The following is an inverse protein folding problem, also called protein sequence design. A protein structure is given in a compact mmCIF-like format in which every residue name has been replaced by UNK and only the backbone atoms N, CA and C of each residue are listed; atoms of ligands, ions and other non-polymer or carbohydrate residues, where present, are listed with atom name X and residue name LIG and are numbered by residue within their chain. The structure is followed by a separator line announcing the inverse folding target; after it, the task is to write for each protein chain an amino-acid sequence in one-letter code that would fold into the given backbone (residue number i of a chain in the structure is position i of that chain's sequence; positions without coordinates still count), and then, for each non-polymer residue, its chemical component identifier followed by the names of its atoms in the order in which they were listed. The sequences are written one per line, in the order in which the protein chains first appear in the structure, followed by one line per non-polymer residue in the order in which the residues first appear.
data_IF_377329259188
#
_entry.id   IF_377329259188
#
_cell.length_a   1.000
_cell.length_b   1.000
_cell.length_c   1.000
_cell.angle_alpha   90.00
_cell.angle_beta   90.00
_cell.angle_gamma   90.00
#
_symmetry.space_group_name_H-M   'P 1'
#
loop_
_entity.id
_entity.type
_entity.pdbx_description
1 polymer ?
#
# COMPACT_ATOMS: atom_id res chain seq x y z
N UNK A 1 13.41 -0.85 25.12
CA UNK A 1 12.99 -0.06 23.71
C UNK A 1 14.14 -0.26 22.55
N UNK A 2 15.57 -0.64 22.75
CA UNK A 2 16.56 -0.50 21.82
C UNK A 2 16.54 -2.05 21.21
N UNK A 3 15.63 -2.95 21.90
CA UNK A 3 15.55 -4.32 20.98
C UNK A 3 14.33 -4.06 20.04
N UNK A 4 13.74 -3.22 19.08
CA UNK A 4 12.70 -3.31 18.46
C UNK A 4 13.02 -3.44 17.19
N UNK A 5 12.55 -4.20 16.27
CA UNK A 5 13.17 -3.96 15.14
C UNK A 5 13.21 -3.07 14.17
N UNK A 6 12.11 -2.19 14.70
CA UNK A 6 12.43 -0.32 13.44
C UNK A 6 13.68 -0.05 14.52
N UNK A 7 13.73 0.30 16.29
CA UNK A 7 15.19 0.42 16.01
C UNK A 7 15.91 -0.02 15.79
N UNK A 8 16.75 -1.33 15.10
CA UNK A 8 17.06 -1.79 15.31
C UNK A 8 17.48 -1.48 13.36
N UNK A 9 16.57 -1.43 12.67
CA UNK A 9 16.98 -1.52 11.37
C UNK A 9 17.32 0.41 11.35
N UNK A 10 17.40 1.51 12.27
CA UNK A 10 17.63 3.04 12.48
C UNK A 10 19.23 2.51 12.83
N UNK A 11 19.99 1.76 12.92
CA UNK A 11 21.20 1.37 13.25
C UNK A 11 22.02 0.71 12.18
N UNK A 12 21.39 -0.44 11.60
CA UNK A 12 22.14 -0.72 10.32
C UNK A 12 22.60 0.11 9.22
N UNK A 13 24.04 -0.36 8.97
CA UNK A 13 25.21 0.16 7.75
C UNK A 13 24.41 0.02 6.50
N UNK A 14 23.85 0.94 5.14
CA UNK A 14 23.66 1.07 3.97
C UNK A 14 25.00 0.35 3.58
N UNK A 15 24.60 -1.26 3.32
CA UNK A 15 25.52 -1.44 2.47
C UNK A 15 25.43 -1.14 0.66
N UNK A 16 26.46 -0.88 -0.03
CA UNK A 16 26.46 -0.36 -1.31
C UNK A 16 25.92 -1.06 -2.15
N UNK A 17 25.35 -2.22 -2.25
CA UNK A 17 24.54 -3.37 -2.34
C UNK A 17 22.48 -3.07 -2.24
N UNK A 18 22.65 -1.99 -1.49
CA UNK A 18 21.56 -2.25 -0.22
C UNK A 18 20.64 -1.45 -0.76
N UNK A 19 20.78 -0.41 -2.13
CA UNK A 19 19.58 0.90 -2.72
C UNK A 19 18.67 0.29 -3.29
N UNK A 20 18.39 -0.94 -3.60
CA UNK A 20 16.59 -1.83 -4.31
C UNK A 20 15.69 -2.01 -3.23
N UNK A 21 14.74 -1.34 -3.71
CA UNK A 21 13.30 -1.87 -2.55
C UNK A 21 13.29 -3.38 -2.16
N UNK A 22 13.65 -4.07 -3.41
CA UNK A 22 14.05 -5.22 -3.22
C UNK A 22 14.60 -6.13 -2.18
N UNK A 23 16.10 -5.79 -2.10
CA UNK A 23 17.17 -5.69 -1.36
C UNK A 23 16.83 -5.38 0.41
N UNK A 24 16.14 -4.61 0.30
CA UNK A 24 15.21 -4.07 1.93
C UNK A 24 14.25 -4.85 2.10
N UNK A 25 13.29 -5.46 0.88
CA UNK A 25 12.23 -6.61 1.28
C UNK A 25 12.38 -7.78 1.76
N UNK A 26 13.70 -8.16 0.88
CA UNK A 26 14.47 -9.48 0.98
C UNK A 26 15.18 -9.71 2.30
N UNK A 27 15.93 -8.27 3.06
CA UNK A 27 16.36 -8.68 4.00
C UNK A 27 15.43 -8.41 5.42
N UNK A 28 14.26 -8.25 5.21
CA UNK A 28 12.86 -8.70 5.92
C UNK A 28 12.19 -10.19 5.66
N UNK A 29 12.95 -10.93 4.87
CA UNK A 29 11.81 -12.60 4.79
C UNK A 29 11.03 -12.10 3.79
N UNK A 30 10.71 -11.04 2.91
CA UNK A 30 9.71 -10.55 2.40
C UNK A 30 10.62 -11.47 0.68
N UNK A 31 10.12 -12.05 0.25
CA UNK A 31 10.55 -12.94 -0.85
C UNK A 31 9.79 -12.48 -1.99
N UNK A 32 10.01 -11.62 -2.85
CA UNK A 32 8.90 -11.51 -4.36
C UNK A 32 9.56 -12.16 -5.68
N UNK A 33 10.06 -13.10 -5.67
CA UNK A 33 10.91 -13.53 -6.60
C UNK A 33 10.36 -13.29 -7.84
N UNK A 34 9.13 -13.74 -8.35
CA UNK A 34 8.08 -13.63 -9.64
C UNK A 34 8.27 -12.48 -10.15
N UNK A 35 7.74 -11.54 -8.91
CA UNK A 35 7.77 -10.78 -9.61
C UNK A 35 8.22 -9.42 -9.61
N UNK A 36 9.45 -10.38 -9.21
CA UNK A 36 11.10 -9.27 -9.47
C UNK A 36 11.69 -9.56 -10.91
N UNK A 37 11.43 -11.10 -10.63
CA UNK A 37 11.88 -11.38 -12.17
C UNK A 37 11.33 -11.29 -13.15
N UNK A 38 9.65 -10.52 -12.97
CA UNK A 38 8.95 -10.10 -13.97
C UNK A 38 9.09 -8.73 -14.38
N UNK A 39 9.33 -8.02 -13.14
CA UNK A 39 9.93 -6.35 -13.17
C UNK A 39 11.50 -6.46 -14.29
N UNK A 40 12.52 -7.40 -13.80
CA UNK A 40 13.98 -7.19 -14.24
C UNK A 40 13.25 -7.73 -16.18
N UNK A 41 12.34 -8.84 -16.19
CA UNK A 41 12.47 -8.76 -17.53
C UNK A 41 11.34 -7.98 -18.48
N UNK A 42 10.50 -6.78 -17.97
CA UNK A 42 10.24 -5.94 -18.60
C UNK A 42 11.01 -4.81 -18.66
N UNK A 43 11.89 -4.53 -17.44
CA UNK A 43 13.19 -3.80 -17.89
C UNK A 43 14.59 -3.94 -19.01
N UNK A 44 14.65 -5.37 -19.04
CA UNK A 44 15.49 -5.67 -20.07
C UNK A 44 15.16 -5.46 -21.63
N UNK A 45 13.69 -5.64 -21.75
CA UNK A 45 12.75 -5.45 -23.17
C UNK A 45 12.83 -4.12 -23.23
N UNK A 46 12.84 -3.08 -22.43
CA UNK A 46 13.05 -1.47 -22.69
C UNK A 46 14.37 -1.62 -24.01
N UNK A 47 13.56 -0.89 -25.13
CA UNK A 47 14.64 -0.30 -25.81
C UNK A 47 15.49 0.82 -25.56
N UNK A 48 16.99 1.31 -25.52
CA UNK A 48 17.38 1.93 -25.64
C UNK A 48 17.76 3.34 -26.68
N UNK A 49 16.99 3.15 -27.87
CA UNK A 49 16.11 3.70 -29.06
C UNK A 49 15.54 3.66 -29.74
N UNK A 50 15.10 3.85 -30.94
CA UNK A 50 14.04 2.93 -32.26
C UNK A 50 14.12 2.06 -32.17
N UNK A 51 12.96 0.90 -31.97
CA UNK A 51 11.32 1.52 -31.99
C UNK A 51 11.80 1.63 -30.15
N UNK A 52 10.97 2.72 -29.40
CA UNK A 52 11.40 3.25 -28.13
C UNK A 52 10.15 2.53 -27.38
N UNK A 53 10.24 1.89 -26.10
CA UNK A 53 9.43 1.20 -25.12
C UNK A 53 9.82 -0.11 -25.22
N UNK A 54 8.74 -1.72 -25.09
CA UNK A 54 9.33 -2.30 -25.21
C UNK A 54 9.77 -3.11 -26.37
N UNK A 55 11.28 -3.65 -26.77
CA UNK A 55 11.91 -3.69 -27.71
C UNK A 55 10.87 -4.58 -29.03
N UNK A 56 10.61 -5.48 -28.37
CA UNK A 56 9.93 -6.72 -29.26
C UNK A 56 8.52 -6.55 -29.74
N UNK A 57 7.80 -5.43 -29.36
CA UNK A 57 6.41 -5.03 -30.16
C UNK A 57 6.93 -4.57 -31.49
N UNK A 58 5.47 -4.95 -32.15
CA UNK A 58 5.17 -4.27 -33.15
C UNK A 58 3.90 -3.15 -33.20
N UNK A 59 4.42 -1.91 -33.45
CA UNK A 59 3.39 -1.20 -33.73
C UNK A 59 2.95 -0.67 -35.34
N UNK A 60 2.04 0.23 -35.70
CA UNK A 60 2.82 0.67 -36.81
C UNK A 60 3.83 1.97 -36.39
N UNK A 61 3.85 2.30 -37.88
CA UNK A 61 5.06 3.16 -37.45
C UNK A 61 4.72 5.05 -37.36
N UNK A 62 3.02 4.82 -36.66
CA UNK A 62 2.27 5.99 -36.65
C UNK A 62 2.57 6.50 -35.35
N UNK A 63 3.09 8.10 -35.18
CA UNK A 63 2.99 8.81 -33.99
C UNK A 63 2.38 8.44 -32.73
N UNK A 64 0.98 8.39 -32.86
CA UNK A 64 0.01 7.80 -31.97
C UNK A 64 0.37 6.16 -31.77
N UNK A 65 1.26 5.11 -32.47
CA UNK A 65 0.89 3.71 -31.92
C UNK A 65 2.37 4.29 -31.14
N UNK A 66 3.30 5.00 -31.85
CA UNK A 66 4.26 4.94 -30.94
C UNK A 66 4.26 5.78 -29.92
N UNK A 67 3.41 6.49 -29.12
CA UNK A 67 3.56 7.42 -28.30
C UNK A 67 2.70 6.56 -27.05
N UNK A 68 1.77 5.60 -27.98
CA UNK A 68 0.78 4.67 -27.12
C UNK A 68 1.84 3.57 -26.57
N UNK A 69 2.69 3.16 -26.88
CA UNK A 69 3.73 1.98 -27.32
C UNK A 69 4.86 2.55 -26.03
N UNK A 70 5.04 3.73 -26.11
CA UNK A 70 5.65 4.59 -24.61
C UNK A 70 5.10 4.52 -23.47
N UNK A 71 3.70 5.11 -23.43
CA UNK A 71 3.22 5.19 -22.31
C UNK A 71 2.58 3.94 -21.77
N UNK A 72 2.47 3.02 -22.47
CA UNK A 72 2.61 1.41 -21.76
C UNK A 72 3.25 0.42 -21.46
N UNK A 73 4.70 1.04 -22.11
CA UNK A 73 5.85 0.60 -21.69
C UNK A 73 6.23 1.14 -20.36
N UNK A 74 6.42 2.94 -20.05
CA UNK A 74 6.45 2.91 -18.76
C UNK A 74 5.75 2.00 -17.93
N UNK A 75 4.33 2.57 -18.12
CA UNK A 75 3.68 2.59 -16.81
C UNK A 75 3.49 0.76 -16.43
N UNK A 76 3.71 0.03 -16.96
CA UNK A 76 4.18 -1.45 -16.63
C UNK A 76 5.44 -1.32 -16.04
N UNK A 77 6.23 -0.87 -16.42
CA UNK A 77 7.83 -0.91 -15.91
C UNK A 77 7.77 -0.03 -14.74
N UNK A 78 6.92 1.27 -14.50
CA UNK A 78 6.94 1.83 -13.08
C UNK A 78 6.06 0.98 -12.08
N UNK A 79 4.87 0.69 -12.81
CA UNK A 79 4.21 -0.37 -12.05
C UNK A 79 4.65 -1.72 -11.23
N UNK A 80 5.39 -2.29 -12.04
CA UNK A 80 6.33 -3.38 -10.98
C UNK A 80 7.56 -2.71 -10.28
N UNK A 81 8.28 -1.82 -10.09
CA UNK A 81 9.11 -1.40 -9.15
C UNK A 81 7.99 -0.66 -8.13
N UNK A 82 6.85 0.01 -8.82
CA UNK A 82 6.13 0.80 -7.09
C UNK A 82 5.27 -0.21 -6.72
N UNK A 83 4.55 -1.49 -7.49
CA UNK A 83 4.78 -2.48 -6.49
C UNK A 83 5.54 -2.43 -5.21
N UNK A 84 6.61 -2.92 -5.28
CA UNK A 84 7.80 -3.10 -4.60
C UNK A 84 8.24 -2.03 -3.46
N UNK A 85 8.07 -0.94 -3.95
CA UNK A 85 7.85 0.82 -3.02
C UNK A 85 6.75 0.82 -2.02
N UNK A 86 5.49 0.52 -2.72
CA UNK A 86 4.42 0.28 -1.70
C UNK A 86 4.32 -0.62 -0.55
N UNK A 87 4.91 -1.69 -0.91
CA UNK A 87 5.46 -3.19 -0.11
C UNK A 87 6.32 -2.60 0.80
N UNK A 88 7.90 -1.80 0.25
CA UNK A 88 8.41 -1.44 1.26
C UNK A 88 8.03 -0.81 2.44
N UNK A 89 6.69 0.59 2.10
CA UNK A 89 6.29 1.98 2.59
C UNK A 89 4.97 0.90 3.57
N UNK A 90 4.23 -0.07 3.18
CA UNK A 90 3.22 -0.79 4.04
C UNK A 90 3.95 -1.40 5.18
N UNK A 91 5.41 -2.17 4.74
CA UNK A 91 6.27 -2.41 5.88
C UNK A 91 6.81 -1.56 6.79
N UNK A 92 7.46 -0.29 6.52
CA UNK A 92 7.52 0.93 6.91
C UNK A 92 6.66 1.17 8.38
N UNK A 93 5.57 1.22 7.57
CA UNK A 93 4.22 1.93 8.55
C UNK A 93 3.78 0.47 9.64
N UNK A 94 4.00 -0.60 9.01
CA UNK A 94 3.55 -2.01 9.97
C UNK A 94 5.08 -2.00 11.02
N UNK A 95 6.07 -1.48 11.11
CA UNK A 95 6.91 -1.53 12.03
C UNK A 95 6.85 -0.68 13.18
N UNK A 96 6.57 1.09 12.44
CA UNK A 96 5.89 2.10 13.35
C UNK A 96 4.79 1.72 14.17
N UNK A 97 3.61 1.10 12.86
CA UNK A 97 2.53 0.47 13.81
C UNK A 97 2.62 -0.36 15.18
N UNK A 98 3.70 -1.59 15.08
CA UNK A 98 4.46 -2.45 16.13
C UNK A 98 4.75 -1.18 16.99
N UNK A 99 5.58 -0.66 16.72
CA UNK A 99 6.12 -0.44 17.56
C UNK A 99 5.44 0.92 18.87
N UNK A 100 4.64 1.78 17.96
CA UNK A 100 3.61 2.50 18.73
C UNK A 100 2.46 1.97 19.72
N UNK A 101 2.23 0.68 18.80
CA UNK A 101 1.10 0.55 19.58
C UNK A 101 1.98 -0.54 20.94
N UNK A 102 2.94 -0.70 21.05
CA UNK A 102 3.69 -1.19 22.26
C UNK A 102 4.35 -0.09 23.42
N UNK A 103 4.51 1.22 22.49
CA UNK A 103 4.76 2.55 23.52
C UNK A 103 3.43 2.85 24.04
N UNK A 104 2.45 2.68 23.55
CA UNK A 104 0.91 2.82 24.53
C UNK A 104 0.98 2.29 25.68
N UNK A 105 1.36 0.59 25.04
CA UNK A 105 0.73 0.04 26.09
C UNK A 105 1.77 0.08 27.26
N UNK A 106 2.82 0.54 26.83
CA UNK A 106 4.42 0.64 28.38
C UNK A 106 3.79 1.75 29.15
N UNK A 107 3.06 3.12 28.59
CA UNK A 107 2.67 4.39 29.23
C UNK A 107 1.23 4.03 29.66
N UNK A 108 0.59 3.40 29.35
CA UNK A 108 -0.92 3.08 30.15
C UNK A 108 -0.43 1.97 31.72
N UNK A 109 0.43 1.46 31.31
CA UNK A 109 0.84 0.49 32.14
C UNK A 109 1.71 1.43 33.29
N UNK A 110 2.54 2.49 33.19
CA UNK A 110 3.19 3.27 33.89
C UNK A 110 2.72 4.03 35.10
N UNK A 111 0.68 4.25 34.07
CA UNK A 111 0.03 5.30 34.85
C UNK A 111 -0.54 4.18 35.48
N UNK A 112 -0.97 3.18 35.34
CA UNK A 112 -1.82 2.55 36.44
C UNK A 112 -0.69 2.28 37.44
N UNK A 113 0.20 1.11 37.61
CA UNK A 113 1.56 1.61 38.75
C UNK A 113 1.35 3.14 39.60
N UNK A 114 1.72 4.18 38.87
CA UNK A 114 1.85 5.05 39.56
C UNK A 114 0.42 5.44 40.34
N UNK A 115 -0.50 5.25 39.81
CA UNK A 115 -1.56 5.30 40.43
C UNK A 115 -1.84 4.32 41.55
N UNK A 116 -1.86 2.95 41.64
CA UNK A 116 -1.82 2.04 42.49
C UNK A 116 -0.52 2.29 43.50
N UNK A 117 0.36 2.95 43.59
CA UNK A 117 1.21 3.43 44.45
C UNK A 117 0.80 4.68 45.53
N UNK A 118 0.13 5.55 44.53
CA UNK A 118 -0.32 6.22 45.49
C UNK A 118 -1.50 6.19 46.13
N UNK A 119 -2.03 5.62 45.84
CA UNK A 119 -2.84 4.40 46.39
C UNK A 119 -3.31 4.05 47.77
N UNK A 120 -2.23 3.07 47.74
CA UNK A 120 -1.12 2.16 48.87
C UNK A 120 -0.82 3.45 49.77
N UNK A 121 -0.23 4.48 49.39
CA UNK A 121 0.48 5.37 50.36
C UNK A 121 -0.79 6.26 50.88
N UNK A 122 -1.54 6.34 50.53
CA UNK A 122 -2.68 7.10 51.00
C UNK A 122 -3.38 6.02 52.05
N UNK A 123 -3.46 6.21 53.59
CA UNK A 123 -4.04 5.19 54.50
C UNK A 123 -5.42 5.44 54.58
N UNK A 124 -6.01 5.75 53.36
CA UNK A 124 -7.84 5.90 53.29
C UNK A 124 -8.60 4.74 53.19
N UNK A 125 -9.45 3.86 54.36
CA UNK A 125 -10.17 2.78 54.50
C UNK A 125 -10.84 3.05 53.42
N UNK A 126 -11.09 2.11 52.49
CA UNK A 126 -12.14 2.06 51.31
C UNK A 126 -13.24 1.90 51.52
N UNK A 127 -14.54 2.01 51.57
CA UNK A 127 -15.89 1.72 51.16
C UNK A 127 -16.10 1.26 50.06
N UNK A 128 -16.40 0.05 49.79
CA UNK A 128 -16.88 -0.50 48.63
C UNK A 128 -17.70 0.15 47.65
N UNK A 129 -17.75 1.38 46.47
CA UNK A 129 -18.46 1.74 46.16
C UNK A 129 -18.76 1.19 45.23
N UNK A 130 -19.90 0.94 44.81
CA UNK A 130 -20.45 -0.30 43.52
C UNK A 130 -19.90 0.27 42.17
N UNK A 131 -19.48 -0.41 41.85
CA UNK A 131 -18.62 -0.25 40.08
C UNK A 131 -19.59 0.04 39.26
N UNK A 132 -19.51 2.06 39.32
CA UNK A 132 -19.42 3.33 38.54
C UNK A 132 -18.10 2.78 37.99
N UNK A 133 -18.14 2.39 36.64
CA UNK A 133 -16.79 2.24 36.07
C UNK A 133 -16.39 4.02 36.21
N UNK A 134 -16.23 4.14 37.08
CA UNK A 134 -14.95 6.00 36.84
C UNK A 134 -14.07 5.56 35.84
N UNK A 135 -14.71 6.20 34.59
CA UNK A 135 -13.63 6.15 33.57
C UNK A 135 -12.25 7.41 33.47
N UNK A 136 -11.29 6.44 34.54
CA UNK A 136 -9.88 7.26 34.66
C UNK A 136 -10.00 7.35 33.72
N UNK A 137 -10.12 9.42 33.45
CA UNK A 137 -9.20 9.68 32.23
C UNK A 137 -7.57 9.91 32.58
N UNK A 138 -7.25 9.05 32.15
CA UNK A 138 -5.47 8.94 31.76
C UNK A 138 -5.16 10.11 31.55
N UNK A 139 -4.95 11.45 32.07
CA UNK A 139 -4.05 12.19 31.29
C UNK A 139 -2.85 12.35 30.71
N UNK A 140 -2.54 12.26 29.67
CA UNK A 140 -0.89 12.70 28.81
C UNK A 140 0.18 13.88 29.78
N UNK A 141 0.88 13.25 30.01
CA UNK A 141 2.08 14.43 30.92
C UNK A 141 2.82 14.80 29.56
N UNK A 142 3.11 14.33 28.62
CA UNK A 142 4.07 14.50 27.91
C UNK A 142 3.57 15.19 26.54
N UNK A 143 3.77 15.92 25.30
CA UNK A 143 2.98 15.94 23.84
C UNK A 143 3.11 14.05 23.50
N UNK A 144 4.62 13.78 23.42
CA UNK A 144 4.61 12.39 23.04
C UNK A 144 3.63 11.74 22.83
N UNK A 145 3.36 11.28 24.69
CA UNK A 145 2.12 10.77 25.08
C UNK A 145 0.92 11.60 24.64
N UNK A 146 0.23 12.47 24.62
CA UNK A 146 -0.84 12.92 23.61
C UNK A 146 -1.02 12.50 22.47
N UNK A 147 0.07 12.26 21.32
CA UNK A 147 -0.14 11.94 20.42
C UNK A 147 0.23 10.31 19.93
N UNK A 148 0.38 9.73 20.81
CA UNK A 148 0.67 8.57 20.61
C UNK A 148 -0.66 7.67 20.28
N UNK A 149 -1.58 7.84 20.72
CA UNK A 149 -3.02 6.93 19.43
C UNK A 149 -2.72 7.39 18.45
N UNK A 150 -2.74 8.78 18.19
CA UNK A 150 -2.89 9.28 16.85
C UNK A 150 -1.54 8.78 15.80
N UNK A 151 -0.46 8.60 16.29
CA UNK A 151 0.82 7.76 15.62
C UNK A 151 0.08 6.49 15.61
N UNK A 152 -0.42 5.47 16.35
CA UNK A 152 -0.70 4.31 16.15
C UNK A 152 -2.11 4.23 14.86
N UNK A 153 -2.83 4.95 14.61
CA UNK A 153 -4.10 5.45 14.03
C UNK A 153 -3.05 5.65 12.70
N UNK A 154 -2.09 7.20 12.34
CA UNK A 154 -1.59 6.97 10.72
C UNK A 154 -0.69 6.11 10.58
N UNK A 155 -0.37 5.32 11.45
CA UNK A 155 0.72 4.06 10.73
C UNK A 155 -0.23 2.92 10.43
N UNK A 156 -1.47 2.89 10.72
CA UNK A 156 -2.63 1.59 10.60
C UNK A 156 -3.12 2.41 9.33
N UNK A 157 -3.32 3.42 9.38
CA UNK A 157 -3.59 4.53 7.68
C UNK A 157 -2.64 4.01 6.72
N UNK A 158 -1.50 4.22 7.17
CA UNK A 158 -0.14 4.41 6.21
C UNK A 158 -0.32 2.38 5.89
N UNK A 159 -0.37 1.70 6.39
CA UNK A 159 -0.21 0.72 6.18
C UNK A 159 -1.33 0.05 5.00
N UNK A 160 -2.25 0.04 5.24
CA UNK A 160 -3.60 0.14 4.44
C UNK A 160 -3.70 0.49 3.23
N UNK A 161 -2.87 1.99 2.80
CA UNK A 161 -3.26 2.47 2.02
C UNK A 161 -1.76 1.99 0.86
N UNK A 162 -0.85 2.05 1.72
CA UNK A 162 0.34 1.28 0.97
C UNK A 162 0.10 0.11 0.40
N UNK A 163 -0.58 -1.17 0.92
CA UNK A 163 -0.93 -2.26 0.28
C UNK A 163 -1.94 -1.94 -0.84
N UNK A 164 -3.03 -1.43 -0.62
CA UNK A 164 -3.93 -1.08 -1.75
C UNK A 164 -3.16 -0.20 -2.85
N UNK A 165 -2.29 0.84 -2.71
CA UNK A 165 -1.58 1.10 -3.74
C UNK A 165 -0.83 0.19 -4.55
N UNK A 166 -0.12 -0.80 -3.73
CA UNK A 166 0.49 -1.73 -4.24
C UNK A 166 -0.31 -2.66 -5.14
N UNK A 167 -1.45 -3.53 -4.88
CA UNK A 167 -2.65 -4.05 -5.59
C UNK A 167 -3.22 -3.41 -6.98
N UNK A 168 -3.35 -1.65 -6.57
CA UNK A 168 -3.72 -1.08 -7.62
C UNK A 168 -2.66 -1.00 -8.51
N UNK A 169 -1.53 -0.72 -8.27
CA UNK A 169 -0.08 -1.11 -9.65
C UNK A 169 -0.47 -2.53 -10.07
N UNK A 170 -0.35 -3.85 -9.44
CA UNK A 170 -0.74 -4.82 -9.92
C UNK A 170 -1.54 -5.08 -10.82
N UNK A 171 -2.76 -4.46 -10.96
CA UNK A 171 -3.74 -4.47 -11.80
C UNK A 171 -3.89 -3.60 -13.17
N UNK A 172 -2.95 -2.52 -12.90
CA UNK A 172 -2.50 -2.42 -14.19
C UNK A 172 -1.05 -3.43 -14.78
N UNK A 173 -0.47 -4.02 -14.47
CA UNK A 173 0.69 -5.14 -14.82
C UNK A 173 -0.40 -5.63 -15.40
N UNK A 174 -1.39 -6.57 -14.81
CA UNK A 174 -2.12 -7.20 -15.21
C UNK A 174 -3.04 -7.10 -16.57
N UNK A 175 -3.31 -6.04 -16.55
CA UNK A 175 -4.11 -5.32 -17.90
C UNK A 175 -2.95 -5.25 -19.10
N UNK A 176 -1.77 -4.55 -19.02
CA UNK A 176 -0.40 -4.41 -19.77
C UNK A 176 0.31 -5.59 -20.42
N UNK A 177 0.06 -6.63 -19.47
CA UNK A 177 0.95 -8.06 -19.88
C UNK A 177 0.09 -9.06 -20.20
N UNK A 178 -1.61 -8.91 -19.94
CA UNK A 178 -2.54 -9.86 -20.69
C UNK A 178 -3.29 -9.10 -21.49
N UNK A 179 -2.27 -7.99 -22.41
CA UNK A 179 -2.98 -7.07 -23.22
C UNK A 179 -4.87 -7.00 -23.10
N UNK A 180 -5.56 -6.62 -21.89
CA UNK A 180 -6.75 -6.28 -21.64
C UNK A 180 -7.04 -5.22 -22.38
N UNK A 181 -8.19 -4.92 -23.31
CA UNK A 181 -8.44 -3.88 -23.44
C UNK A 181 -9.92 -3.20 -22.65
N UNK A 182 -8.55 -2.30 -21.86
CA UNK A 182 -8.90 -1.35 -20.84
C UNK A 182 -7.93 -0.77 -20.33
N UNK A 183 -8.52 0.78 -19.74
CA UNK A 183 -7.61 1.67 -19.45
C UNK A 183 -6.62 1.88 -18.58
N UNK A 184 -5.33 1.64 -18.91
CA UNK A 184 -4.74 1.21 -17.74
C UNK A 184 -4.02 2.80 -16.58
N UNK A 185 -4.59 4.02 -17.04
CA UNK A 185 -4.58 4.92 -16.43
C UNK A 185 -5.40 4.74 -15.07
N UNK A 186 -6.55 4.14 -15.11
CA UNK A 186 -7.79 4.38 -14.45
C UNK A 186 -7.87 2.75 -13.17
N UNK A 187 -6.91 2.15 -13.86
CA UNK A 187 -7.62 0.63 -13.64
C UNK A 187 -7.52 0.49 -12.26
N UNK A 188 -7.58 0.12 -11.21
CA UNK A 188 -7.91 -0.42 -9.57
C UNK A 188 -8.15 -2.37 -9.63
N UNK A 189 -7.56 -2.11 -8.05
CA UNK A 189 -7.65 -3.91 -8.28
C UNK A 189 -9.11 -4.50 -8.15
N UNK A 190 -10.01 -2.53 -7.49
CA UNK A 190 -11.39 -3.50 -7.61
C UNK A 190 -11.91 -3.23 -9.01
N UNK A 191 -11.85 -2.42 -9.72
CA UNK A 191 -12.07 -2.39 -11.27
C UNK A 191 -11.77 -3.71 -12.27
N UNK A 192 -10.72 -4.10 -11.45
CA UNK A 192 -9.89 -5.45 -12.29
C UNK A 192 -11.30 -6.84 -11.98
N UNK A 193 -11.06 -7.12 -10.74
CA UNK A 193 -11.92 -7.80 -9.80
C UNK A 193 -13.50 -7.95 -10.52
N UNK A 194 -13.76 -6.91 -11.02
CA UNK A 194 -15.59 -6.60 -11.38
C UNK A 194 -15.16 -7.25 -12.79
N UNK A 195 -14.25 -6.34 -13.44
CA UNK A 195 -14.53 -6.41 -14.93
C UNK A 195 -13.80 -7.12 -15.54
N UNK A 196 -12.69 -8.02 -15.58
CA UNK A 196 -11.84 -8.96 -16.04
C UNK A 196 -12.57 -10.49 -16.83
N UNK A 197 -13.24 -11.04 -16.61
CA UNK A 197 -13.72 -11.77 -16.69
C UNK A 197 -14.26 -11.65 -18.07
N UNK A 198 -14.96 -10.81 -18.67
CA UNK A 198 -15.18 -10.84 -20.20
C UNK A 198 -13.61 -10.22 -21.09
N UNK A 199 -13.24 -9.14 -20.56
CA UNK A 199 -12.06 -9.19 -21.13
C UNK A 199 -11.22 -10.77 -22.18
N UNK A 200 -10.86 -11.79 -20.59
CA UNK A 200 -10.13 -12.64 -21.00
C UNK A 200 -10.60 -13.82 -21.84
N UNK A 201 -11.92 -13.85 -22.06
CA UNK A 201 -12.58 -14.53 -22.60
C UNK A 201 -11.90 -14.09 -24.35
N UNK A 202 -11.83 -12.62 -24.61
CA UNK A 202 -11.16 -12.50 -25.84
C UNK A 202 -9.90 -13.03 -26.40
N UNK A 203 -9.04 -13.38 -25.08
CA UNK A 203 -7.74 -13.67 -25.33
C UNK A 203 -7.84 -15.32 -25.83
N UNK A 204 -6.43 -15.96 -26.25
CA UNK A 204 -6.38 -16.92 -26.70
C UNK A 204 -5.20 -17.82 -26.19
N UNK A 205 -4.84 -19.17 -26.13
CA UNK A 205 -4.13 -20.12 -25.53
C UNK A 205 -3.52 -19.64 -24.32
N UNK A 206 -1.54 -19.32 -24.09
CA UNK A 206 -1.24 -19.26 -23.28
C UNK A 206 -1.99 -18.22 -22.30
N UNK A 207 -2.41 -17.13 -22.62
CA UNK A 207 -2.85 -15.75 -22.39
C UNK A 207 -4.74 -15.90 -22.00
N UNK A 208 -4.77 -16.66 -22.30
CA UNK A 208 -6.54 -16.96 -21.85
C UNK A 208 -6.34 -17.78 -20.26
N UNK A 209 -5.84 -18.78 -20.59
CA UNK A 209 -5.19 -19.66 -19.39
C UNK A 209 -4.58 -19.07 -18.22
N UNK A 210 -3.67 -18.38 -18.56
CA UNK A 210 -2.79 -17.85 -17.35
C UNK A 210 -3.78 -16.32 -16.92
N UNK A 211 -4.83 -15.46 -17.91
CA UNK A 211 -5.56 -14.55 -17.26
C UNK A 211 -6.46 -15.14 -16.72
N UNK A 212 -7.36 -16.71 -17.55
CA UNK A 212 -8.08 -17.55 -16.03
C UNK A 212 -7.70 -17.79 -15.11
N UNK A 213 -6.24 -18.50 -14.80
CA UNK A 213 -5.27 -18.38 -13.06
C UNK A 213 -5.15 -17.03 -12.25
N UNK A 214 -5.34 -16.07 -13.01
CA UNK A 214 -4.92 -14.56 -12.53
C UNK A 214 -6.40 -14.22 -12.24
N UNK A 215 -7.65 -14.44 -13.14
CA UNK A 215 -8.49 -14.26 -12.50
C UNK A 215 -9.60 -14.52 -11.33
N UNK A 216 -8.77 -16.16 -10.92
CA UNK A 216 -9.50 -16.87 -10.05
C UNK A 216 -8.24 -16.73 -8.80
N UNK A 217 -7.31 -16.01 -8.93
CA UNK A 217 -6.87 -15.40 -7.57
C UNK A 217 -7.23 -14.35 -7.15
N UNK A 218 -7.52 -13.62 -7.89
CA UNK A 218 -7.90 -12.09 -8.18
C UNK A 218 -9.08 -11.85 -7.40
N UNK A 219 -10.08 -13.00 -7.79
CA UNK A 219 -11.91 -13.38 -7.61
C UNK A 219 -11.29 -14.20 -6.33
N UNK A 220 -10.67 -15.02 -6.01
CA UNK A 220 -10.63 -15.76 -4.68
C UNK A 220 -11.20 -14.78 -3.56
N UNK A 221 -12.08 -15.42 -2.42
CA UNK A 221 -11.84 -14.46 -1.50
C UNK A 221 -11.24 -14.88 -0.44
N UNK A 222 -10.11 -15.68 -0.43
CA UNK A 222 -9.17 -16.25 0.22
C UNK A 222 -9.92 -16.96 1.49
N UNK A 223 -10.98 -17.31 1.20
CA UNK A 223 -11.74 -18.27 2.30
C UNK A 223 -12.45 -17.14 3.62
N UNK A 224 -11.77 -15.85 3.56
CA UNK A 224 -12.29 -14.92 4.55
C UNK A 224 -12.49 -13.29 4.22
N UNK A 225 -12.91 -12.98 2.94
CA UNK A 225 -12.91 -11.92 2.39
C UNK A 225 -11.76 -10.68 2.46
N UNK A 226 -10.69 -11.13 3.14
CA UNK A 226 -9.91 -10.10 3.07
C UNK A 226 -9.67 -8.91 2.46
N UNK A 227 -9.69 -9.39 1.15
CA UNK A 227 -9.60 -8.76 0.10
C UNK A 227 -10.54 -7.66 -0.19
N UNK A 228 -12.09 -7.79 -0.03
CA UNK A 228 -12.84 -6.49 -0.10
C UNK A 228 -12.96 -5.56 1.40
N UNK A 229 -12.68 -6.34 2.80
CA UNK A 229 -12.91 -5.57 3.79
C UNK A 229 -11.16 -4.84 3.30
N UNK A 230 -9.86 -4.88 3.07
CA UNK A 230 -9.03 -3.98 2.83
C UNK A 230 -9.52 -2.75 1.86
N UNK A 231 -10.11 -2.94 0.85
CA UNK A 231 -10.80 -2.39 -0.28
C UNK A 231 -11.73 -1.34 0.21
N UNK A 232 -12.22 -1.78 1.16
CA UNK A 232 -13.74 -0.97 1.71
C UNK A 232 -13.04 -0.24 2.66
N UNK A 233 -11.37 -0.13 3.32
CA UNK A 233 -10.88 0.58 4.41
C UNK A 233 -10.68 1.97 2.87
N UNK A 234 -10.61 1.77 1.82
CA UNK A 234 -9.74 2.94 0.87
C UNK A 234 -10.98 4.21 0.92
N UNK A 235 -12.39 3.85 0.89
CA UNK A 235 -13.16 4.99 1.02
C UNK A 235 -13.42 5.28 2.13
N UNK A 236 -13.11 4.58 3.41
CA UNK A 236 -13.65 5.38 4.42
C UNK A 236 -12.00 6.61 4.83
N UNK A 237 -10.71 5.53 4.73
CA UNK A 237 -10.07 5.83 5.76
C UNK A 237 -9.01 6.98 4.73
N UNK A 238 -8.97 6.56 3.56
CA UNK A 238 -8.35 7.77 2.53
C UNK A 238 -9.20 8.49 1.90
N UNK A 239 -10.65 8.44 1.60
CA UNK A 239 -11.24 9.53 0.76
C UNK A 239 -12.36 10.05 1.60
N UNK A 240 -12.46 10.15 2.68
CA UNK A 240 -13.74 10.51 3.56
C UNK A 240 -13.51 10.27 4.84
N UNK A 241 -12.59 9.85 5.56
CA UNK A 241 -12.51 10.48 6.81
C UNK A 241 -11.74 9.18 7.77
N UNK A 242 -10.77 9.50 8.47
CA UNK A 242 -9.85 8.59 9.05
C UNK A 242 -10.63 7.89 10.21
N UNK A 243 -11.17 6.80 10.09
CA UNK A 243 -12.62 5.78 11.04
C UNK A 243 -11.27 6.12 12.29
N UNK A 244 -11.76 5.83 13.42
CA UNK A 244 -10.79 5.55 14.94
C UNK A 244 -10.28 4.17 15.19
N UNK A 245 -9.36 4.37 15.01
CA UNK A 245 -8.59 2.71 15.70
C UNK A 245 -9.02 2.17 17.06
N UNK A 246 -10.04 1.84 17.78
CA UNK A 246 -10.10 1.18 18.81
C UNK A 246 -9.49 0.75 19.61
N UNK A 247 -8.76 1.25 20.84
CA UNK A 247 -8.26 0.30 21.78
C UNK A 247 -9.27 -0.10 22.70
N UNK A 248 -8.97 -1.59 23.04
CA UNK A 248 -9.76 -2.13 24.30
C UNK A 248 -8.48 -2.32 25.41
N UNK A 249 -8.73 -2.20 26.63
CA UNK A 249 -7.91 -2.19 27.56
C UNK A 249 -8.63 -3.11 28.44
N UNK A 250 -7.86 -4.60 28.77
CA UNK A 250 -8.15 -5.01 29.44
C UNK A 250 -7.58 -5.42 31.12
N UNK A 251 -7.51 -5.91 31.86
CA UNK A 251 -6.62 -6.30 33.19
C UNK A 251 -6.00 -7.47 32.62
N UNK A 252 -4.51 -7.81 32.65
CA UNK A 252 -4.42 -9.01 32.80
C UNK A 252 -4.21 -9.60 34.00
N UNK A 253 -4.22 -10.89 34.25
CA UNK A 253 -3.92 -11.44 35.71
C UNK A 253 -2.45 -11.56 36.01
N UNK A 254 -1.66 -10.65 35.18
CA UNK A 254 -0.23 -10.38 35.73
C UNK A 254 -0.19 -8.89 36.33
N UNK A 255 0.83 -9.29 37.45
CA UNK A 255 0.82 -8.23 38.37
C UNK A 255 2.02 -7.53 37.91
N UNK A 256 2.58 -6.16 37.82
CA UNK A 256 3.87 -5.69 37.75
C UNK A 256 4.33 -5.33 39.05
N UNK A 257 5.98 -4.56 38.73
CA UNK A 257 6.29 -3.84 40.21
C UNK A 257 5.32 -3.55 40.86
N UNK A 258 5.31 -3.54 42.38
CA UNK A 258 4.19 -2.92 43.39
C UNK A 258 3.18 -3.60 43.79
N UNK A 259 2.93 -4.81 42.77
CA UNK A 259 1.61 -5.29 43.12
C UNK A 259 0.46 -4.98 42.43
N UNK A 260 0.48 -4.16 41.38
CA UNK A 260 -0.39 -3.33 40.18
C UNK A 260 -0.49 -3.73 39.09
N UNK A 261 -1.85 -4.44 39.14
CA UNK A 261 -2.16 -5.44 37.69
C UNK A 261 -1.54 -4.77 36.28
N UNK A 262 -1.11 -5.84 35.58
CA UNK A 262 -0.79 -4.66 34.59
C UNK A 262 -2.20 -4.88 33.48
N UNK A 263 -2.01 -3.77 32.84
CA UNK A 263 -3.60 -3.90 31.14
C UNK A 263 -2.73 -3.96 30.10
N UNK A 264 -3.16 -5.29 29.35
CA UNK A 264 -3.40 -5.26 28.40
C UNK A 264 -3.81 -4.10 26.89
N UNK A 265 -3.27 -3.01 26.44
CA UNK A 265 -4.32 -2.46 25.90
C UNK A 265 -4.06 -2.73 24.02
N UNK A 266 -4.99 -3.45 23.84
CA UNK A 266 -5.31 -4.15 22.70
C UNK A 266 -5.98 -3.28 21.20
N UNK A 267 -5.52 -2.77 20.30
CA UNK A 267 -5.65 -1.70 19.34
C UNK A 267 -6.90 -2.67 18.73
N UNK A 268 -7.89 -2.26 18.00
CA UNK A 268 -9.26 -2.96 16.41
C UNK A 268 -9.38 -2.30 15.99
N UNK A 269 -9.73 -3.16 14.43
CA UNK A 269 -10.04 -2.66 13.23
C UNK A 269 -11.66 -3.24 13.25
N UNK A 270 -11.91 -1.82 12.46
CA UNK A 270 -13.55 -2.18 11.99
C UNK A 270 -13.54 -3.76 11.71
N UNK A 271 -15.00 -4.33 12.04
CA UNK A 271 -15.04 -5.14 10.98
C UNK A 271 -15.81 -5.31 9.51
N UNK A 272 -16.47 -3.84 9.35
CA UNK A 272 -17.25 -3.01 7.84
C UNK A 272 -16.73 -2.16 7.95
N UNK A 273 -15.41 -2.00 7.37
CA UNK A 273 -14.77 -0.82 7.57
C UNK A 273 -15.51 0.06 6.04
N UNK A 274 -16.19 -0.25 5.30
CA UNK A 274 -17.55 0.51 4.30
C UNK A 274 -18.12 1.18 5.14
N UNK A 275 -18.65 0.98 6.44
CA UNK A 275 -19.45 1.61 6.97
C UNK A 275 -19.02 2.95 7.75
N UNK A 276 -19.32 3.81 8.16
CA UNK A 276 -18.95 5.19 8.63
C UNK A 276 -19.04 4.51 10.38
N UNK A 277 -18.18 4.74 11.27
CA UNK A 277 -18.21 4.75 12.63
C UNK A 277 -19.33 5.31 13.35
N UNK A 278 -19.57 6.23 13.21
CA UNK A 278 -21.01 6.76 13.81
C UNK A 278 -22.30 5.53 13.07
N UNK A 279 -22.53 5.17 11.88
CA UNK A 279 -23.18 4.37 11.60
C UNK A 279 -23.55 2.73 12.33
N UNK A 280 -22.41 2.41 12.32
CA UNK A 280 -22.35 1.27 13.42
C UNK A 280 -22.50 1.57 14.70
N UNK A 281 -22.28 2.47 15.33
CA UNK A 281 -22.53 2.70 16.45
C UNK A 281 -24.18 3.15 16.57
N UNK A 282 -24.54 3.92 15.78
CA UNK A 282 -26.25 4.10 15.69
C UNK A 282 -26.68 2.72 15.95
N UNK A 283 -26.21 1.57 14.71
CA UNK A 283 -27.00 0.35 14.46
C UNK A 283 -27.04 -0.52 15.28
N UNK A 284 -25.64 -0.58 16.25
CA UNK A 284 -25.44 -1.70 17.05
C UNK A 284 -26.53 -1.09 18.48
N UNK A 285 -26.35 0.37 18.94
CA UNK A 285 -27.57 0.94 19.65
C UNK A 285 -29.23 0.42 19.47
N UNK A 286 -29.58 0.99 17.84
CA UNK A 286 -30.54 0.12 17.29
C UNK A 286 -31.48 -1.03 17.80
N UNK A 287 -30.44 -1.68 17.27
CA UNK A 287 -30.66 -3.53 17.19
C UNK A 287 -30.30 -4.29 18.85
N UNK A 288 -29.71 -3.74 19.63
CA UNK A 288 -29.60 -4.15 20.43
C UNK A 288 -30.75 -3.72 21.86
N UNK A 289 -31.68 -4.67 22.12
CA UNK A 289 -32.33 -4.78 22.88
C UNK A 289 -31.95 -4.63 24.79
N UNK A 290 -30.92 -4.27 25.16
CA UNK A 290 -30.44 -4.38 26.31
C UNK A 290 -29.39 -3.44 26.68
N UNK A 291 -29.09 -2.98 27.95
CA UNK A 291 -28.19 -1.72 28.57
C UNK A 291 -27.03 -2.04 28.11
N UNK A 292 -26.42 -2.99 28.39
CA UNK A 292 -24.79 -3.36 28.68
C UNK A 292 -24.16 -3.39 26.73
N UNK A 293 -25.16 -3.43 25.88
CA UNK A 293 -24.50 -3.60 24.79
C UNK A 293 -23.74 -1.63 24.51
N UNK A 294 -22.59 -1.29 24.62
CA UNK A 294 -22.19 0.00 23.98
C UNK A 294 -21.74 -0.50 22.99
N UNK A 295 -22.02 0.40 22.18
CA UNK A 295 -22.48 0.03 20.34
C UNK A 295 -20.87 0.05 19.42
N UNK A 296 -19.92 -0.36 20.71
CA UNK A 296 -18.54 -0.99 19.69
C UNK A 296 -18.27 -2.32 18.92
N UNK A 297 -19.77 -3.41 19.65
CA UNK A 297 -19.64 -4.60 18.64
C UNK A 297 -19.26 -5.00 17.47
N UNK A 298 -19.22 -3.69 16.78
CA UNK A 298 -18.30 -4.30 14.98
C UNK A 298 -16.94 -4.13 15.09
N UNK A 299 -16.01 -4.70 15.86
CA UNK A 299 -14.64 -5.15 15.68
C UNK A 299 -14.21 -6.89 15.43
N UNK A 300 -13.04 -6.13 14.88
CA UNK A 300 -12.40 -7.86 14.45
C UNK A 300 -11.66 -7.90 15.79
N UNK A 301 -11.76 -9.67 15.70
CA UNK A 301 -11.88 -10.34 17.26
C UNK A 301 -10.05 -10.42 16.93
N UNK A 302 -9.43 -10.12 16.21
CA UNK A 302 -8.21 -10.02 16.06
C UNK A 302 -7.37 -8.73 16.78
N UNK A 303 -6.34 -8.32 17.03
CA UNK A 303 -5.55 -6.90 17.44
C UNK A 303 -5.24 -6.57 15.62
N UNK A 304 -4.80 -5.45 16.23
CA UNK A 304 -5.00 -4.11 14.73
C UNK A 304 -3.17 -4.99 14.14
N UNK A 305 -2.35 -5.03 15.18
CA UNK A 305 -0.88 -5.40 14.43
C UNK A 305 -0.75 -6.78 13.76
N UNK A 306 -1.47 -7.98 14.86
CA UNK A 306 -1.63 -9.09 13.90
C UNK A 306 -2.41 -9.26 12.65
N UNK A 307 -3.53 -8.42 12.62
CA UNK A 307 -4.25 -8.44 11.12
C UNK A 307 -3.64 -7.88 10.13
N UNK A 308 -3.11 -6.68 10.40
CA UNK A 308 -2.26 -6.13 9.69
C UNK A 308 -0.64 -6.93 8.80
N UNK A 309 -0.22 -7.72 10.08
CA UNK A 309 0.57 -8.76 9.51
C UNK A 309 0.24 -9.41 8.47
N UNK A 310 -0.76 -10.12 9.00
CA UNK A 310 -1.64 -11.07 8.00
C UNK A 310 -2.18 -10.75 6.23
N UNK A 311 -2.67 -8.90 6.76
CA UNK A 311 -2.57 -8.46 5.77
C UNK A 311 -1.31 -8.51 4.64
N UNK A 312 -0.31 -8.04 5.01
CA UNK A 312 0.82 -7.87 4.22
C UNK A 312 0.95 -9.28 3.85
N UNK A 313 1.05 -10.06 4.72
CA UNK A 313 1.44 -11.31 4.46
C UNK A 313 0.98 -11.83 3.05
N UNK A 314 -0.41 -11.78 3.03
CA UNK A 314 -1.25 -12.60 1.84
C UNK A 314 -1.18 -11.30 0.73
N UNK A 315 -1.16 -10.43 0.74
CA UNK A 315 -0.78 -9.26 0.03
C UNK A 315 0.10 -9.32 -0.80
N UNK A 316 1.72 -10.09 -0.39
CA UNK A 316 2.51 -10.24 -0.94
C UNK A 316 2.38 -11.88 -1.83
N UNK A 317 2.20 -12.83 -0.96
CA UNK A 317 1.64 -13.74 -1.20
C UNK A 317 0.88 -13.94 -3.24
N UNK A 318 0.13 -13.66 -2.36
CA UNK A 318 -0.72 -13.00 -3.68
C UNK A 318 -0.66 -12.17 -5.01
N UNK A 319 0.65 -11.23 -4.79
CA UNK A 319 1.23 -10.62 -5.23
C UNK A 319 2.26 -11.07 -6.29
N UNK A 320 2.91 -12.02 -5.46
CA UNK A 320 4.00 -12.83 -6.13
C UNK A 320 3.25 -14.23 -6.86
N UNK A 321 2.41 -14.68 -6.69
CA UNK A 321 1.54 -15.50 -6.93
C UNK A 321 0.98 -14.89 -8.41
N UNK A 322 0.59 -13.72 -8.62
CA UNK A 322 0.12 -13.11 -10.27
C UNK A 322 1.64 -13.20 -10.52
N UNK A 323 2.38 -12.69 -9.94
CA UNK A 323 4.30 -12.21 -10.72
C UNK A 323 4.37 -13.38 -11.66
N UNK A 324 4.23 -14.50 -11.07
CA UNK A 324 4.11 -15.59 -11.78
C UNK A 324 3.91 -15.99 -12.92
N UNK A 325 2.48 -16.11 -12.64
CA UNK A 325 1.78 -16.03 -14.08
C UNK A 325 2.05 -15.01 -15.05
N UNK A 326 2.19 -13.40 -14.34
CA UNK A 326 2.45 -12.49 -15.78
C UNK A 326 3.46 -13.13 -16.15
N UNK A 327 4.75 -13.44 -15.78
CA UNK A 327 6.26 -13.72 -15.95
C UNK A 327 6.17 -15.02 -17.24
N UNK A 328 5.34 -15.71 -16.89
CA UNK A 328 4.61 -16.82 -17.42
C UNK A 328 4.78 -16.37 -18.85
N UNK A 329 3.69 -15.45 -18.71
CA UNK A 329 3.21 -14.75 -20.58
C UNK A 329 3.99 -13.80 -20.34
N UNK A 330 4.22 -13.57 -20.00
CA UNK A 330 5.51 -11.93 -20.79
C UNK A 330 6.60 -12.99 -21.44
N UNK A 331 7.26 -13.85 -21.32
CA UNK A 331 8.20 -14.88 -21.93
C UNK A 331 7.71 -15.18 -22.73
N UNK A 332 6.57 -16.04 -23.00
CA UNK A 332 5.46 -16.56 -24.05
C UNK A 332 5.34 -15.51 -25.32
N UNK A 333 4.99 -14.26 -25.15
CA UNK A 333 4.56 -12.78 -25.80
C UNK A 333 5.92 -12.70 -26.35
N UNK A 334 6.75 -12.72 -25.60
CA UNK A 334 7.71 -12.17 -26.13
C UNK A 334 8.74 -13.38 -27.31
N UNK A 335 8.02 -14.49 -27.47
CA UNK A 335 8.71 -15.48 -28.30
C UNK A 335 7.38 -15.63 -29.20
N UNK A 336 6.02 -15.17 -29.08
CA UNK A 336 4.83 -15.72 -29.63
C UNK A 336 4.15 -14.57 -30.56
N UNK A 337 3.75 -13.53 -29.93
CA UNK A 337 2.89 -12.37 -29.89
C UNK A 337 3.73 -11.06 -30.02
N UNK A 338 3.60 -10.18 -30.88
CA UNK A 338 4.18 -9.39 -31.38
C UNK A 338 2.93 -7.79 -31.52
N UNK A 339 2.03 -7.91 -31.50
CA UNK A 339 0.58 -6.72 -31.74
C UNK A 339 0.47 -6.30 -30.34
N UNK A 340 1.18 -5.16 -30.24
CA UNK A 340 0.99 -4.19 -29.21
C UNK A 340 1.39 -2.94 -29.03
N UNK A 341 1.23 -1.66 -28.55
CA UNK A 341 -0.20 -1.91 -27.25
C UNK A 341 -1.65 -1.73 -27.77
N UNK A 342 -2.74 -2.33 -27.19
CA UNK A 342 -3.79 -2.25 -27.59
C UNK A 342 -4.04 -0.83 -27.53
N UNK A 343 -5.07 -0.25 -28.40
CA UNK A 343 -5.59 1.59 -28.31
C UNK A 343 -6.64 1.43 -27.42
N UNK A 344 -7.81 0.38 -26.68
CA UNK A 344 -8.19 1.03 -25.37
C UNK A 344 -7.22 1.13 -24.30
N UNK A 345 -5.81 0.32 -24.43
CA UNK A 345 -5.20 -0.05 -23.19
C UNK A 345 -4.95 2.42 -22.60
N UNK A 346 -4.48 2.90 -23.92
CA UNK A 346 -3.96 4.07 -24.06
C UNK A 346 -5.01 5.33 -24.77
N UNK A 347 -7.12 5.26 -24.84
CA UNK A 347 -7.01 5.92 -25.42
C UNK A 347 -7.17 6.80 -26.11
N UNK A 348 -6.81 8.06 -25.04
CA UNK A 348 -6.59 9.60 -25.12
C UNK A 348 -4.87 9.83 -24.89
N UNK A 349 -4.29 9.83 -26.30
CA UNK A 349 -2.57 9.77 -26.51
C UNK A 349 -2.72 11.53 -25.94
N UNK A 350 -3.44 12.66 -26.78
CA UNK A 350 -3.52 13.74 -26.94
C UNK A 350 -4.00 14.53 -25.76
N UNK A 351 -4.60 13.65 -24.96
CA UNK A 351 -4.69 14.55 -23.67
C UNK A 351 -3.52 14.70 -22.90
N UNK A 352 -2.91 14.22 -22.93
CA UNK A 352 -1.33 14.68 -22.12
C UNK A 352 -1.58 16.17 -22.82
N UNK A 353 -1.29 16.60 -23.79
CA UNK A 353 -0.56 17.76 -24.31
C UNK A 353 -1.62 19.20 -23.64
N UNK A 354 -2.81 18.57 -23.73
CA UNK A 354 -3.34 19.73 -22.82
C UNK A 354 -4.05 19.64 -21.50
N UNK A 355 -3.03 18.71 -20.81
CA UNK A 355 -2.70 18.24 -19.40
C UNK A 355 -1.60 19.79 -19.18
N UNK A 356 -0.32 19.48 -19.76
CA UNK A 356 0.56 19.62 -19.80
C UNK A 356 0.55 21.23 -20.07
N UNK A 357 0.24 22.05 -20.94
CA UNK A 357 -0.68 23.03 -21.14
C UNK A 357 -1.09 23.51 -19.96
N UNK A 358 -1.89 22.83 -19.21
CA UNK A 358 -2.82 23.45 -18.20
C UNK A 358 -2.16 23.48 -16.90
N UNK A 359 -1.00 22.70 -16.61
CA UNK A 359 -0.25 22.63 -15.70
C UNK A 359 0.53 23.53 -14.95
N UNK A 360 -0.23 24.54 -13.82
CA UNK A 360 -0.08 25.83 -13.98
C UNK A 360 0.50 25.64 -12.01
N UNK A 361 0.37 24.77 -11.66
CA UNK A 361 0.51 24.75 -9.71
C UNK A 361 2.46 24.81 -9.97
N UNK A 362 3.12 25.94 -9.59
CA UNK A 362 4.07 25.77 -9.17
C UNK A 362 4.94 25.71 -7.75
N UNK A 363 3.85 25.21 -7.06
CA UNK A 363 3.94 24.82 -5.50
C UNK A 363 3.52 26.13 -4.71
N UNK A 364 3.70 25.80 -3.34
CA UNK A 364 3.28 26.59 -2.25
C UNK A 364 4.60 27.84 -1.91
N UNK A 365 5.97 27.21 -2.56
CA UNK A 365 6.99 27.98 -1.85
C UNK A 365 7.24 29.21 -2.62
N UNK A 366 7.44 30.11 -2.00
CA UNK A 366 7.57 31.84 -1.67
C UNK A 366 8.46 32.08 -2.55
N UNK A 367 9.83 31.43 -3.12
CA UNK A 367 11.11 31.28 -4.02
C UNK A 367 11.05 29.95 -4.44
N UNK A 368 10.46 29.74 -5.78
CA UNK A 368 11.00 28.56 -6.13
C UNK A 368 12.12 27.90 -6.62
N UNK A 369 13.05 27.12 -6.43
CA UNK A 369 14.18 27.24 -6.67
C UNK A 369 13.52 26.32 -7.93
N UNK A 370 14.50 27.60 -8.73
CA UNK A 370 14.34 26.99 -10.75
C UNK A 370 15.01 25.54 -11.07
N UNK A 371 14.18 24.75 -11.13
CA UNK A 371 14.78 23.50 -11.78
C UNK A 371 15.66 23.58 -12.91
N UNK A 372 16.80 22.81 -12.91
CA UNK A 372 17.86 23.06 -13.94
C UNK A 372 17.57 21.59 -14.58
N UNK A 373 17.41 21.77 -16.13
CA UNK A 373 17.56 20.43 -16.63
C UNK A 373 18.99 20.00 -16.91
N UNK A 374 19.78 19.07 -16.39
CA UNK A 374 21.13 18.50 -17.00
C UNK A 374 21.65 18.58 -15.23
N UNK A 375 20.70 18.90 -14.25
CA UNK A 375 21.85 19.14 -12.95
C UNK A 375 21.28 17.61 -11.93
N UNK A 376 20.59 17.13 -12.12
CA UNK A 376 19.71 15.63 -11.52
C UNK A 376 20.26 14.62 -11.46
N UNK A 377 20.88 14.40 -10.74
CA UNK A 377 21.75 12.71 -10.25
C UNK A 377 20.01 11.81 -10.44
N UNK A 378 20.17 11.39 -11.87
CA UNK A 378 19.35 10.19 -11.59
C UNK A 378 19.63 9.06 -11.82
N UNK A 379 18.76 7.83 -11.01
CA UNK A 379 19.61 6.28 -11.27
C UNK A 379 19.35 5.75 -12.57
N UNK A 380 20.53 4.97 -12.43
CA UNK A 380 20.34 3.93 -13.79
C UNK A 380 19.21 3.60 -14.56
N UNK A 381 18.21 3.10 -13.46
CA UNK A 381 16.76 2.34 -13.96
C UNK A 381 16.27 3.83 -14.41
N UNK A 382 15.83 4.81 -13.64
CA UNK A 382 14.75 5.88 -14.42
C UNK A 382 15.69 6.64 -15.42
N UNK A 383 17.19 6.38 -15.77
CA UNK A 383 17.22 6.92 -16.91
C UNK A 383 17.38 6.25 -17.82
N UNK A 384 17.22 5.05 -17.95
CA UNK A 384 17.15 4.00 -19.28
C UNK A 384 15.40 4.14 -19.28
N UNK A 385 14.58 4.18 -18.32
CA UNK A 385 13.59 4.14 -18.73
C UNK A 385 13.04 5.70 -19.46
N UNK A 386 13.51 6.76 -19.15
CA UNK A 386 13.15 8.41 -19.43
C UNK A 386 13.87 8.27 -20.85
N UNK A 387 15.14 6.98 -21.51
CA UNK A 387 15.52 7.29 -22.47
C UNK A 387 14.60 7.01 -23.55
N UNK A 388 13.97 5.36 -23.08
CA UNK A 388 12.70 4.69 -23.89
C UNK A 388 11.72 5.17 -23.78
N UNK A 389 11.46 6.22 -23.23
CA UNK A 389 10.49 7.44 -23.55
C UNK A 389 10.52 7.98 -24.16
N UNK A 390 12.03 8.71 -23.97
CA UNK A 390 11.99 9.86 -25.49
C UNK A 390 11.31 9.41 -26.85
N UNK A 391 10.50 10.84 -27.09
CA UNK A 391 9.82 10.51 -28.50
C UNK A 391 11.17 11.24 -29.01
N UNK A 392 10.98 11.38 -30.75
CA UNK A 392 11.93 12.06 -31.77
C UNK A 392 10.95 13.18 -32.48
N UNK A 393 9.84 13.44 -31.90
CA UNK A 393 9.00 14.86 -32.06
C UNK A 393 10.75 15.75 -31.95
N UNK A 394 10.59 16.64 -32.72
CA UNK A 394 11.49 17.81 -32.86
C UNK A 394 11.30 18.49 -31.63
N UNK A 395 10.38 18.99 -31.10
CA UNK A 395 10.76 19.86 -30.05
C UNK A 395 10.88 19.05 -28.88
N UNK A 396 9.97 17.71 -28.25
CA UNK A 396 10.38 17.14 -27.24
C UNK A 396 11.79 16.53 -27.40
N UNK A 397 12.17 16.17 -28.34
CA UNK A 397 13.71 15.71 -28.42
C UNK A 397 15.16 16.51 -28.47
N UNK A 398 14.66 18.05 -28.57
CA UNK A 398 15.32 19.11 -28.23
C UNK A 398 15.45 19.29 -26.51
N UNK A 399 14.14 19.46 -25.87
CA UNK A 399 14.00 19.19 -24.20
C UNK A 399 15.13 17.68 -23.93
N UNK A 400 14.31 16.52 -24.41
CA UNK A 400 15.03 15.47 -24.11
C UNK A 400 16.74 15.44 -24.27
N UNK A 401 17.36 15.79 -25.58
CA UNK A 401 18.11 15.97 -26.07
C UNK A 401 19.54 16.96 -25.47
N UNK A 402 18.52 17.47 -24.37
CA UNK A 402 19.53 18.25 -23.01
C UNK A 402 19.66 17.57 -21.87
N UNK A 403 18.76 16.36 -21.86
CA UNK A 403 18.72 15.60 -21.01
C UNK A 403 19.52 14.84 -20.25
N UNK A 404 19.88 13.99 -21.35
CA UNK A 404 20.70 13.04 -22.07
C UNK A 404 22.16 13.18 -22.48
N UNK A 405 22.43 14.43 -22.82
CA UNK A 405 23.76 14.88 -23.46
C UNK A 405 24.77 14.65 -22.30
#
# INVERSE_FOLDING_TARGET
MTDHPFVRLLEQPVTQDGTSDYNVLHHFHYELPNLNGLKESIFTDLSDGPPWGIKWWKTDNSTDATVRRILVSDTICQGSRTVLQNLLEAYLHFLELSYWTKCHEEWFNRNIQEHFVKQRQSSVVYRPVKQRQSSVVYRPKTLLQAICPRLVQLHAVGVARALISALDCVAALVVGVLPLRKEMERITFSRLRQEMGKPIQRLSGVQQEAGTRVYNLVCSDGGEGWIDWLLGLRNTWMHRGRQTVFHEVSLSGLYGPAEAPLAKVTWRLPKDPDIPEVCRMAQASLLSKGEDSMGFCHLLAGDAVSSFKGLLEGCIALIDTIGKELLEVWDWRKSNCQDQPVKEQWPNAERQKDAIKRAGFQGLARNPMPGRPGCLPINPYDYKRLKAAALHDQDVAAVWGSFFR
#
